data_IF_386050712035
#
_entry.id   IF_386050712035
#
_cell.length_a   1.000
_cell.length_b   1.000
_cell.length_c   1.000
_cell.angle_alpha   90.00
_cell.angle_beta   90.00
_cell.angle_gamma   90.00
#
_symmetry.space_group_name_H-M   'P 1'
#
loop_
_entity.id
_entity.type
_entity.pdbx_description
1 polymer ?
#
# COMPACT_ATOMS: atom_id res chain seq x y z
N UNK A 1 -32.48 -4.48 6.44
CA UNK A 1 -32.61 -3.76 7.45
C UNK A 1 -32.81 -2.10 7.70
N UNK A 2 -31.81 -1.61 6.98
CA UNK A 2 -32.20 -0.06 6.72
C UNK A 2 -32.17 0.22 5.28
N UNK A 3 -32.04 -0.67 4.54
CA UNK A 3 -31.96 0.13 2.77
C UNK A 3 -30.99 1.25 2.93
N UNK A 4 -29.93 1.06 2.87
CA UNK A 4 -28.41 2.15 2.53
C UNK A 4 -27.59 1.41 1.82
N UNK A 5 -27.72 1.51 0.46
CA UNK A 5 -26.64 0.71 -0.41
C UNK A 5 -25.37 1.08 -0.17
N UNK A 6 -24.45 0.77 -0.37
CA UNK A 6 -23.10 0.36 -0.69
C UNK A 6 -22.22 -0.36 -1.59
N UNK A 7 -21.37 -0.37 -2.05
CA UNK A 7 -20.53 -1.65 -2.74
C UNK A 7 -19.47 -2.27 -2.44
N UNK A 8 -18.77 -1.07 -1.28
CA UNK A 8 -17.62 -1.81 -0.88
C UNK A 8 -17.40 -1.22 0.90
N UNK A 9 -16.42 -2.76 1.23
CA UNK A 9 -16.31 -2.68 2.77
C UNK A 9 -14.85 -2.23 2.56
N UNK A 10 -14.32 -1.73 3.66
CA UNK A 10 -12.95 -1.24 3.67
C UNK A 10 -12.43 -1.73 4.91
N UNK A 11 -11.19 -2.44 5.09
CA UNK A 11 -9.87 -3.35 6.05
C UNK A 11 -9.06 -2.48 6.05
N UNK A 12 -8.51 -1.36 7.21
CA UNK A 12 -7.48 -0.98 7.72
C UNK A 12 -6.48 -1.94 8.34
N UNK A 13 -5.25 -1.31 8.60
CA UNK A 13 -4.20 -1.99 8.96
C UNK A 13 -4.31 -3.60 10.21
N UNK A 14 -5.58 -3.04 11.08
CA UNK A 14 -5.94 -4.22 11.66
C UNK A 14 -6.54 -5.03 11.81
N UNK A 15 -6.82 -5.48 10.48
CA UNK A 15 -6.95 -6.78 9.36
C UNK A 15 -5.47 -7.42 9.50
N UNK A 16 -4.41 -6.99 9.00
CA UNK A 16 -3.45 -7.51 9.45
C UNK A 16 -2.56 -8.37 10.39
N UNK A 17 -1.89 -9.83 10.16
CA UNK A 17 -1.47 -9.87 11.42
C UNK A 17 -0.13 -8.92 11.96
N UNK A 18 -0.30 -8.14 12.70
CA UNK A 18 0.29 -7.78 13.59
C UNK A 18 1.47 -6.83 12.75
N UNK A 19 0.54 -5.89 11.65
CA UNK A 19 1.06 -5.05 10.71
C UNK A 19 1.89 -5.45 9.39
N UNK A 20 1.83 -6.92 9.60
CA UNK A 20 2.46 -7.56 8.56
C UNK A 20 1.67 -7.30 6.75
N UNK A 21 1.77 -7.02 6.19
CA UNK A 21 1.09 -6.61 5.03
C UNK A 21 1.05 -8.15 4.45
N UNK A 22 0.02 -8.07 3.62
CA UNK A 22 -0.25 -9.73 2.61
C UNK A 22 -1.08 -10.50 3.87
N UNK A 23 -1.04 -10.16 4.78
CA UNK A 23 -1.31 -11.82 5.79
C UNK A 23 -2.78 -11.31 5.97
N UNK A 24 -3.40 -11.94 7.26
CA UNK A 24 -4.76 -11.88 8.04
C UNK A 24 -4.32 -11.97 9.41
N UNK A 25 -5.01 -11.51 10.27
CA UNK A 25 -4.90 -11.53 11.74
C UNK A 25 -6.01 -13.04 12.08
N UNK A 26 -5.62 -13.97 12.54
CA UNK A 26 -6.20 -15.19 12.50
C UNK A 26 -7.29 -15.31 13.32
N UNK A 27 -7.06 -14.30 14.57
CA UNK A 27 -8.34 -14.17 15.22
C UNK A 27 -9.62 -13.14 14.81
N UNK A 28 -9.30 -12.57 14.28
CA UNK A 28 -10.31 -11.60 13.90
C UNK A 28 -10.94 -11.79 12.57
N UNK A 29 -9.91 -12.37 11.33
CA UNK A 29 -10.20 -13.01 10.16
C UNK A 29 -9.93 -14.24 9.94
N UNK A 30 -10.45 -14.92 10.73
CA UNK A 30 -10.22 -16.23 10.81
C UNK A 30 -10.47 -17.37 9.33
N UNK A 31 -11.68 -16.48 8.35
CA UNK A 31 -11.63 -17.03 7.29
C UNK A 31 -12.06 -16.11 6.47
N UNK A 32 -11.03 -14.87 5.73
CA UNK A 32 -10.73 -14.06 4.72
C UNK A 32 -12.00 -14.02 3.42
N UNK A 33 -11.44 -15.77 2.97
CA UNK A 33 -12.22 -16.12 1.70
C UNK A 33 -14.26 -16.37 2.05
N UNK A 34 -13.85 -16.96 3.00
CA UNK A 34 -15.57 -16.72 3.07
C UNK A 34 -16.39 -15.48 3.21
N UNK A 35 -15.38 -14.40 3.84
CA UNK A 35 -15.87 -12.79 4.03
C UNK A 35 -16.02 -12.20 2.98
N UNK A 36 -15.32 -12.30 2.09
CA UNK A 36 -14.92 -12.43 0.46
C UNK A 36 -16.03 -12.71 -0.46
N UNK A 37 -16.39 -14.11 -0.07
CA UNK A 37 -17.61 -14.95 -0.83
C UNK A 37 -19.07 -14.18 -0.56
N UNK A 38 -19.02 -14.11 1.03
CA UNK A 38 -20.35 -13.50 1.16
C UNK A 38 -20.17 -12.03 0.73
N UNK A 39 -19.42 -11.55 0.95
CA UNK A 39 -19.56 -9.51 0.17
C UNK A 39 -20.19 -10.04 -1.54
N UNK A 40 -19.24 -11.36 -2.11
CA UNK A 40 -19.41 -11.65 -3.42
C UNK A 40 -21.02 -11.46 -3.58
N UNK A 41 -21.62 -12.38 -3.22
CA UNK A 41 -22.96 -13.08 -3.19
C UNK A 41 -24.21 -12.09 -2.82
N UNK A 42 -23.59 -10.57 -2.41
CA UNK A 42 -23.89 -9.30 -2.36
C UNK A 42 -24.00 -8.16 -3.12
N UNK A 43 -23.21 -8.64 -4.71
CA UNK A 43 -22.53 -7.99 -5.63
C UNK A 43 -21.34 -6.47 -4.96
N UNK A 44 -20.87 -7.14 -3.49
CA UNK A 44 -20.24 -5.99 -3.12
C UNK A 44 -18.77 -6.70 -3.04
N UNK A 45 -17.94 -5.69 -3.05
CA UNK A 45 -16.55 -5.63 -3.00
C UNK A 45 -15.88 -5.34 -1.18
N UNK A 46 -14.92 -5.71 -1.01
CA UNK A 46 -13.71 -5.49 -0.26
C UNK A 46 -12.35 -4.88 -0.84
N UNK A 47 -12.28 -3.88 -0.05
CA UNK A 47 -10.83 -3.16 0.21
C UNK A 47 -10.08 -3.17 1.46
N UNK A 48 -8.75 -3.60 0.96
CA UNK A 48 -7.86 -3.74 2.30
C UNK A 48 -6.73 -3.06 2.01
N UNK A 49 -5.75 -2.24 3.23
CA UNK A 49 -5.06 -1.71 3.12
C UNK A 49 -3.80 -2.45 3.07
N UNK A 50 -2.90 -2.04 1.84
CA UNK A 50 -1.04 -2.38 1.87
C UNK A 50 -0.35 -1.17 1.38
N UNK A 51 0.38 -1.05 2.59
CA UNK A 51 1.52 0.25 2.59
C UNK A 51 2.71 -0.22 2.36
N UNK A 52 3.97 0.17 2.05
CA UNK A 52 4.82 0.72 1.78
C UNK A 52 6.11 0.00 2.38
N UNK A 53 5.59 0.04 4.20
CA UNK A 53 6.20 -0.45 5.16
C UNK A 53 6.51 -1.98 5.08
N UNK A 54 7.63 -2.58 5.68
CA UNK A 54 7.91 -3.90 5.67
C UNK A 54 8.11 -4.26 7.16
N UNK A 55 7.45 -5.29 7.84
CA UNK A 55 7.52 -4.86 9.21
C UNK A 55 9.04 -5.94 9.12
N UNK A 56 10.44 -5.73 10.02
CA UNK A 56 11.70 -6.51 10.43
C UNK A 56 11.56 -7.40 10.89
N UNK A 57 10.99 -8.78 10.26
CA UNK A 57 10.77 -9.74 10.84
C UNK A 57 11.51 -11.03 10.50
N UNK A 58 11.69 -12.03 10.83
CA UNK A 58 12.65 -12.82 9.84
C UNK A 58 12.11 -14.21 9.70
N UNK A 59 10.12 -13.76 10.38
CA UNK A 59 9.53 -15.03 10.27
C UNK A 59 8.03 -14.41 9.16
N UNK A 60 8.61 -13.25 8.63
CA UNK A 60 7.87 -12.59 7.68
C UNK A 60 8.59 -12.48 6.05
N UNK A 61 7.42 -13.48 5.32
CA UNK A 61 8.24 -14.16 3.74
C UNK A 61 8.28 -13.04 3.06
N UNK A 62 7.24 -11.86 3.21
CA UNK A 62 7.80 -10.96 1.81
C UNK A 62 8.60 -9.76 2.44
N UNK A 63 9.07 -9.55 3.76
CA UNK A 63 10.36 -8.90 4.04
C UNK A 63 11.51 -9.52 3.80
N UNK A 64 11.55 -11.23 4.19
CA UNK A 64 12.81 -11.62 3.94
C UNK A 64 12.91 -11.91 2.51
N UNK A 65 11.93 -12.41 1.58
CA UNK A 65 12.21 -12.46 0.16
C UNK A 65 12.83 -11.41 -0.21
N UNK A 66 12.33 -10.10 0.23
CA UNK A 66 12.77 -8.54 -0.10
C UNK A 66 14.19 -8.16 0.28
N UNK A 67 14.41 -8.07 1.65
CA UNK A 67 15.80 -8.29 1.78
C UNK A 67 16.79 -9.19 1.24
N UNK A 68 16.45 -10.54 0.87
CA UNK A 68 17.10 -11.42 0.56
C UNK A 68 18.07 -11.26 -0.67
N UNK A 69 16.35 -10.59 -1.69
CA UNK A 69 16.83 -9.89 -2.99
C UNK A 69 17.47 -8.61 -3.21
N UNK A 70 17.53 -7.98 -2.32
CA UNK A 70 18.28 -6.76 -2.14
C UNK A 70 17.60 -5.70 -2.60
N UNK A 71 15.68 -6.01 -2.80
CA UNK A 71 15.09 -5.20 -3.10
C UNK A 71 14.96 -3.64 -2.27
N UNK A 72 15.26 -3.59 -0.94
CA UNK A 72 15.03 -2.91 0.10
C UNK A 72 16.04 -1.06 -0.55
N UNK A 73 15.04 -0.23 0.05
CA UNK A 73 15.95 0.66 0.13
C UNK A 73 16.95 1.23 0.90
N UNK A 74 18.45 1.94 0.50
CA UNK A 74 19.53 2.08 1.65
C UNK A 74 19.62 3.32 2.23
N UNK A 75 20.53 3.14 3.55
CA UNK A 75 20.79 4.57 4.46
C UNK A 75 21.85 5.13 2.92
N UNK A 76 22.48 5.42 3.90
CA UNK A 76 23.67 6.69 3.26
C UNK A 76 25.00 5.39 3.70
N UNK A 77 25.16 4.45 4.23
CA UNK A 77 25.96 3.63 4.38
C UNK A 77 26.02 2.36 3.91
N UNK A 78 25.18 2.36 2.61
CA UNK A 78 24.80 1.24 2.01
C UNK A 78 24.14 -0.18 2.91
N UNK A 79 23.72 0.04 3.71
CA UNK A 79 22.59 -0.89 4.46
C UNK A 79 21.28 -0.65 4.34
N UNK A 80 20.39 -1.92 4.73
CA UNK A 80 19.49 -1.21 4.54
C UNK A 80 18.34 -0.23 5.22
N UNK A 81 17.84 0.23 4.62
CA UNK A 81 17.35 1.77 5.19
C UNK A 81 16.02 1.18 6.32
N UNK A 82 16.37 1.34 8.02
CA UNK A 82 15.26 0.86 8.78
C UNK A 82 15.27 2.17 9.50
N UNK A 83 13.86 2.04 9.72
CA UNK A 83 12.95 3.22 10.49
C UNK A 83 11.33 2.76 10.68
N UNK A 84 10.89 3.91 11.71
CA UNK A 84 9.29 3.28 12.16
C UNK A 84 8.48 3.29 11.59
N UNK A 85 7.33 2.88 11.69
CA UNK A 85 6.30 2.48 11.02
C UNK A 85 5.36 1.88 11.98
N UNK A 86 4.24 2.22 11.58
CA UNK A 86 3.02 1.03 11.91
C UNK A 86 3.26 -0.29 12.35
N UNK A 87 4.79 -1.19 11.71
CA UNK A 87 4.83 -2.22 12.57
C UNK A 87 5.84 -2.80 13.94
N UNK A 88 6.19 -1.17 13.78
CA UNK A 88 7.86 -0.80 14.35
C UNK A 88 8.71 -0.84 13.54
N UNK A 89 9.79 -1.28 13.76
CA UNK A 89 11.31 -1.34 12.89
C UNK A 89 10.76 -2.18 11.75
N UNK A 90 10.74 -1.25 10.45
CA UNK A 90 10.49 -0.88 8.85
C UNK A 90 12.00 -0.84 8.23
N UNK A 91 11.35 -1.68 7.29
CA UNK A 91 11.84 -1.10 5.70
C UNK A 91 11.33 -0.91 4.16
N UNK A 92 11.75 -0.61 3.23
CA UNK A 92 10.87 -0.14 2.36
C UNK A 92 11.40 -0.88 1.24
N UNK A 93 10.63 -1.58 0.28
CA UNK A 93 10.88 -1.64 -0.89
C UNK A 93 11.40 -0.24 -2.15
N UNK A 94 12.37 -0.56 -3.11
CA UNK A 94 12.57 0.44 -3.79
C UNK A 94 12.11 0.17 -5.15
N UNK A 95 10.90 1.70 -4.53
CA UNK A 95 10.09 1.10 -6.08
C UNK A 95 10.27 1.67 -7.19
N UNK A 96 11.49 2.83 -7.21
CA UNK A 96 12.10 3.37 -8.48
C UNK A 96 12.99 2.09 -9.24
N UNK A 97 13.29 0.87 -8.82
CA UNK A 97 13.51 -0.30 -9.77
C UNK A 97 12.32 -1.03 -10.41
N UNK A 98 12.14 -1.04 -11.86
CA UNK A 98 10.82 -1.88 -12.58
C UNK A 98 11.15 -3.83 -11.83
N UNK A 99 12.41 -3.94 -11.54
CA UNK A 99 12.26 -5.48 -11.25
C UNK A 99 11.49 -5.53 -9.84
N UNK A 100 11.83 -4.72 -8.89
CA UNK A 100 10.88 -4.48 -7.61
C UNK A 100 9.84 -4.26 -7.77
N UNK A 101 9.38 -3.27 -8.79
CA UNK A 101 8.13 -3.21 -9.21
C UNK A 101 7.07 -4.03 -9.34
N UNK A 102 7.84 -5.23 -10.26
CA UNK A 102 7.60 -6.12 -10.55
C UNK A 102 7.44 -7.28 -9.58
N UNK A 103 8.69 -7.37 -8.71
CA UNK A 103 7.90 -8.43 -7.47
C UNK A 103 6.97 -7.65 -6.60
N UNK A 104 6.51 -6.46 -6.34
CA UNK A 104 5.44 -6.29 -5.52
C UNK A 104 4.49 -6.49 -6.53
N UNK A 105 4.29 -6.27 -7.50
CA UNK A 105 3.21 -7.03 -8.42
C UNK A 105 2.35 -8.27 -8.44
N UNK A 106 3.55 -9.44 -8.24
CA UNK A 106 3.92 -10.62 -8.08
C UNK A 106 3.07 -10.90 -6.38
N UNK A 107 3.20 -10.55 -5.53
CA UNK A 107 2.53 -10.48 -4.16
C UNK A 107 1.51 -10.25 -4.31
N UNK A 108 0.53 -9.83 -5.41
CA UNK A 108 -0.80 -9.83 -5.40
C UNK A 108 -1.12 -11.03 -5.89
N UNK A 109 -0.92 -12.04 -6.70
CA UNK A 109 -1.18 -13.22 -7.05
C UNK A 109 -2.06 -14.24 -6.48
N UNK A 110 -2.96 -14.83 -6.18
CA UNK A 110 -3.52 -15.46 -5.80
C UNK A 110 -3.06 -16.34 -4.52
N UNK A 111 -1.77 -16.67 -5.00
CA UNK A 111 -0.95 -17.68 -4.59
C UNK A 111 -0.15 -17.25 -3.32
N UNK A 112 0.30 -15.89 -3.61
CA UNK A 112 0.97 -15.22 -2.77
C UNK A 112 0.33 -14.44 -1.67
N UNK A 113 -0.89 -14.19 -2.34
CA UNK A 113 -1.85 -13.45 -0.65
C UNK A 113 -3.20 -13.87 -0.85
N UNK A 114 -2.34 -15.14 0.40
CA UNK A 114 -3.72 -16.03 0.86
C UNK A 114 -4.51 -15.54 1.62
N UNK A 115 -5.82 -15.59 1.32
CA UNK A 115 -6.84 -14.76 1.70
C UNK A 115 -7.78 -14.22 0.79
N UNK A 116 -6.48 -13.45 -0.19
CA UNK A 116 -7.44 -12.58 -1.39
C UNK A 116 -8.27 -13.20 -2.09
N UNK A 117 -8.95 -12.67 -2.60
CA UNK A 117 -10.06 -13.11 -4.03
C UNK A 117 -9.79 -12.19 -5.16
N UNK A 118 -10.53 -12.49 -6.10
CA UNK A 118 -10.83 -11.54 -7.39
C UNK A 118 -11.40 -10.31 -6.83
N UNK A 119 -12.70 -10.39 -5.63
CA UNK A 119 -13.59 -8.98 -5.19
C UNK A 119 -12.67 -8.60 -4.60
N UNK A 120 -11.27 -8.19 -3.42
CA UNK A 120 -10.52 -7.62 -3.31
C UNK A 120 -9.44 -6.56 -3.80
N UNK A 121 -9.78 -5.37 -3.58
CA UNK A 121 -8.86 -4.20 -4.00
C UNK A 121 -8.14 -3.50 -2.88
N UNK A 122 -7.79 -3.22 -2.94
CA UNK A 122 -5.94 -2.42 -2.30
C UNK A 122 -6.31 -0.96 -2.26
N UNK A 123 -6.10 -0.52 -1.14
CA UNK A 123 -5.51 0.81 -0.53
C UNK A 123 -4.28 1.11 -0.49
N UNK A 124 -3.57 1.74 -0.94
CA UNK A 124 -2.04 2.09 -0.59
C UNK A 124 -2.30 3.70 0.26
N UNK A 125 -1.64 3.76 1.74
CA UNK A 125 -1.50 4.54 2.23
C UNK A 125 -0.07 5.12 2.61
N UNK A 126 0.19 5.51 3.73
CA UNK A 126 1.44 6.19 3.76
C UNK A 126 2.86 5.68 2.83
N UNK A 127 2.21 5.91 1.75
CA UNK A 127 3.38 5.94 0.73
C UNK A 127 4.02 7.52 0.60
N UNK A 128 4.16 8.47 0.89
CA UNK A 128 5.12 9.52 0.59
C UNK A 128 6.00 9.16 0.50
N UNK A 129 6.86 8.24 1.37
CA UNK A 129 6.99 7.34 2.35
C UNK A 129 6.42 7.86 3.69
N UNK A 130 5.80 7.53 4.84
CA UNK A 130 5.46 8.05 6.00
C UNK A 130 7.09 7.03 6.78
N UNK A 131 7.93 7.98 7.75
CA UNK A 131 8.95 7.05 8.68
C UNK A 131 8.42 8.02 9.92
N UNK A 132 8.02 7.40 10.89
CA UNK A 132 7.40 8.00 12.31
C UNK A 132 8.78 8.27 13.03
N UNK A 133 10.10 8.12 12.80
CA UNK A 133 11.02 8.42 13.38
C UNK A 133 11.89 9.70 12.78
N UNK A 134 11.85 10.08 11.80
CA UNK A 134 12.99 10.87 10.79
C UNK A 134 12.25 12.61 10.89
N UNK A 135 13.00 13.21 9.94
CA UNK A 135 12.55 14.26 9.57
C UNK A 135 11.11 14.48 8.56
N UNK A 136 10.46 15.42 9.50
CA UNK A 136 9.03 15.78 8.65
C UNK A 136 8.32 14.39 8.44
N UNK A 137 8.84 13.14 9.08
CA UNK A 137 8.28 12.19 8.98
C UNK A 137 8.32 11.35 7.52
N UNK A 138 9.08 11.63 7.09
CA UNK A 138 9.87 11.37 5.43
C UNK A 138 11.23 10.09 5.26
N UNK A 139 11.43 9.66 4.34
CA UNK A 139 12.89 9.55 4.12
C UNK A 139 13.90 10.58 4.45
N UNK A 140 15.13 10.55 4.85
CA UNK A 140 15.61 11.52 4.94
C UNK A 140 16.54 11.85 3.67
N UNK A 141 17.29 12.91 3.22
CA UNK A 141 17.39 13.11 1.67
C UNK A 141 18.50 12.56 1.01
N UNK A 142 19.23 12.36 1.90
CA UNK A 142 20.61 11.26 1.48
C UNK A 142 20.15 9.51 1.90
N UNK A 143 18.94 9.24 1.63
CA UNK A 143 18.72 7.92 1.32
C UNK A 143 19.10 7.98 0.04
N UNK A 144 20.20 6.10 -0.41
CA UNK A 144 19.91 5.90 -1.43
C UNK A 144 18.84 5.22 -1.65
N UNK A 145 18.58 5.05 -3.33
CA UNK A 145 18.09 4.30 -4.02
C UNK A 145 18.93 3.63 -4.54
N UNK A 146 18.51 2.25 -5.32
CA UNK A 146 19.16 1.18 -5.85
C UNK A 146 20.18 1.97 -6.95
N UNK A 147 19.04 2.45 -7.50
CA UNK A 147 19.64 3.26 -8.87
C UNK A 147 21.11 4.22 -8.88
N UNK A 148 21.17 4.39 -7.68
CA UNK A 148 22.28 5.03 -6.47
C UNK A 148 21.83 6.39 -6.48
N UNK A 149 21.03 7.14 -6.67
CA UNK A 149 20.00 8.50 -6.71
C UNK A 149 19.91 8.34 -5.49
N UNK A 150 19.66 9.91 -4.69
CA UNK A 150 19.42 10.06 -3.45
C UNK A 150 18.04 10.14 -3.75
N UNK A 151 16.95 9.96 -1.86
CA UNK A 151 15.60 10.54 -1.92
C UNK A 151 15.11 11.76 -2.43
N UNK A 152 16.08 13.08 -1.77
CA UNK A 152 15.84 14.12 -2.62
C UNK A 152 15.84 14.34 -4.35
N UNK A 153 16.14 13.64 -5.07
CA UNK A 153 15.59 13.53 -6.71
C UNK A 153 14.77 13.16 -6.54
N UNK A 154 14.09 12.01 -6.44
CA UNK A 154 12.92 11.09 -6.43
C UNK A 154 11.48 11.02 -5.63
N UNK A 155 11.72 12.03 -4.69
CA UNK A 155 10.75 11.72 -3.16
C UNK A 155 9.19 11.83 -3.71
N UNK A 156 8.72 12.83 -4.58
CA UNK A 156 7.86 12.72 -4.82
C UNK A 156 7.39 11.71 -5.98
N UNK A 157 8.25 10.94 -6.45
CA UNK A 157 7.50 10.17 -7.48
C UNK A 157 7.29 8.61 -6.93
N UNK A 158 7.32 8.30 -5.47
CA UNK A 158 7.95 7.23 -4.49
C UNK A 158 6.62 6.89 -4.57
N UNK A 159 5.67 7.64 -4.05
CA UNK A 159 4.53 7.02 -3.70
C UNK A 159 3.63 6.58 -5.85
N UNK A 160 4.19 7.44 -6.53
CA UNK A 160 3.42 7.18 -7.66
C UNK A 160 3.49 5.63 -8.22
N UNK A 161 4.77 5.16 -7.99
CA UNK A 161 4.90 4.35 -8.34
C UNK A 161 4.65 2.84 -7.18
N UNK A 162 4.66 3.05 -6.11
CA UNK A 162 4.32 2.26 -5.26
C UNK A 162 2.57 1.95 -5.53
N UNK A 163 1.74 2.85 -5.87
CA UNK A 163 0.58 2.44 -6.39
C UNK A 163 0.37 1.86 -7.79
N UNK A 164 1.07 2.40 -9.15
CA UNK A 164 1.57 1.68 -10.00
C UNK A 164 1.71 0.24 -10.02
N UNK A 165 2.64 -0.34 -9.15
CA UNK A 165 3.00 -1.58 -8.88
C UNK A 165 2.03 -2.58 -8.67
N UNK A 166 1.23 -1.68 -7.87
CA UNK A 166 -0.01 -2.50 -7.09
C UNK A 166 -1.00 -2.59 -8.07
N UNK A 167 -1.36 -1.66 -9.27
CA UNK A 167 -2.26 -1.71 -10.49
C UNK A 167 -1.90 -2.82 -11.08
N UNK A 168 -0.50 -2.78 -11.25
CA UNK A 168 -0.25 -4.04 -12.11
C UNK A 168 -0.28 -5.27 -11.31
N UNK A 169 0.16 -5.32 -10.04
CA UNK A 169 -0.21 -6.56 -9.50
C UNK A 169 -1.42 -7.07 -9.83
N UNK A 170 -2.80 -6.18 -9.39
CA UNK A 170 -4.14 -6.20 -9.64
C UNK A 170 -4.37 -6.64 -11.10
N UNK A 171 -4.12 -6.16 -11.97
CA UNK A 171 -3.80 -6.28 -13.56
C UNK A 171 -3.62 -7.85 -13.89
N UNK A 172 -2.55 -7.97 -13.63
CA UNK A 172 -2.00 -9.28 -13.37
C UNK A 172 -2.51 -10.40 -13.04
N UNK A 173 -3.44 -10.83 -11.31
CA UNK A 173 -4.15 -11.23 -10.46
C UNK A 173 -5.77 -11.41 -11.49
N UNK A 174 -6.04 -10.54 -12.29
CA UNK A 174 -7.35 -10.70 -12.90
C UNK A 174 -6.90 -11.40 -14.35
N UNK A 175 -5.79 -11.74 -15.01
CA UNK A 175 -5.44 -11.93 -16.12
C UNK A 175 -5.75 -11.09 -17.02
N UNK A 176 -4.92 -9.36 -16.78
CA UNK A 176 -5.77 -8.31 -17.63
C UNK A 176 -7.16 -8.40 -18.49
N UNK A 177 -8.03 -8.91 -17.52
CA UNK A 177 -9.66 -8.86 -18.14
C UNK A 177 -10.10 -7.83 -17.20
N UNK A 178 -10.05 -7.66 -15.78
CA UNK A 178 -10.45 -7.18 -14.85
C UNK A 178 -9.62 -5.43 -14.47
N UNK A 179 -10.29 -4.58 -14.93
CA UNK A 179 -9.96 -3.49 -14.42
C UNK A 179 -9.72 -3.17 -12.45
N UNK A 180 -8.27 -3.02 -12.30
CA UNK A 180 -8.11 -2.68 -10.89
C UNK A 180 -8.68 -1.60 -10.53
N UNK A 181 -8.88 -1.14 -8.83
CA UNK A 181 -8.53 -0.49 -8.41
C UNK A 181 -8.35 -0.49 -7.21
N UNK A 182 -7.46 1.07 -7.21
CA UNK A 182 -6.14 1.17 -6.27
C UNK A 182 -6.29 3.09 -5.63
N UNK A 183 -6.93 2.88 -4.62
CA UNK A 183 -6.83 4.39 -3.38
C UNK A 183 -5.56 4.57 -3.31
N UNK A 184 -4.79 6.22 -3.35
CA UNK A 184 -3.42 6.30 -2.80
C UNK A 184 -3.60 7.67 -2.68
N UNK A 185 -2.60 7.88 -1.19
CA UNK A 185 -2.46 8.66 -0.42
C UNK A 185 -1.18 10.42 -1.19
N UNK A 186 -0.40 9.52 -0.99
CA UNK A 186 0.74 10.41 -2.05
C UNK A 186 0.60 10.08 -3.32
N UNK A 187 0.82 11.04 -4.34
CA UNK A 187 0.34 11.22 -5.84
C UNK A 187 1.88 12.11 -6.64
N UNK A 188 1.71 11.89 -7.74
CA UNK A 188 2.12 12.77 -8.72
C UNK A 188 1.52 12.98 -9.97
N UNK A 189 2.04 13.84 -10.71
CA UNK A 189 1.60 13.88 -12.19
C UNK A 189 1.64 12.34 -12.82
N UNK A 190 0.79 11.90 -13.17
CA UNK A 190 0.34 10.51 -13.49
C UNK A 190 -0.09 9.55 -12.99
N UNK A 191 -0.53 9.99 -11.90
CA UNK A 191 -1.49 8.81 -10.70
C UNK A 191 -2.97 9.00 -11.46
N UNK A 192 -3.11 9.47 -11.85
CA UNK A 192 -4.78 9.15 -12.95
C UNK A 192 -4.94 8.09 -13.87
N UNK A 193 -3.68 7.60 -14.30
CA UNK A 193 -3.70 6.29 -15.02
C UNK A 193 -4.11 5.27 -14.09
N UNK A 194 -3.51 4.98 -12.80
CA UNK A 194 -3.49 4.28 -12.05
C UNK A 194 -4.24 3.72 -10.78
N UNK A 195 -4.32 5.16 -10.08
CA UNK A 195 -5.62 5.19 -8.79
C UNK A 195 -6.39 6.53 -8.68
N UNK A 196 -7.26 6.53 -7.73
CA UNK A 196 -7.77 7.51 -7.51
C UNK A 196 -7.09 7.79 -5.77
N UNK A 197 -7.72 8.91 -5.09
CA UNK A 197 -6.86 10.00 -4.60
C UNK A 197 -8.09 10.56 -3.63
N UNK A 198 -7.37 10.83 -2.88
CA UNK A 198 -8.17 11.35 -1.19
C UNK A 198 -7.19 12.73 -0.76
N UNK A 199 -7.90 12.90 0.49
CA UNK A 199 -7.37 14.34 0.77
C UNK A 199 -6.48 14.29 2.36
N UNK A 200 -6.48 12.87 2.77
CA UNK A 200 -5.97 12.39 3.93
C UNK A 200 -6.87 12.67 4.70
N UNK A 201 -6.03 12.47 6.49
CA UNK A 201 -6.55 12.61 7.47
C UNK A 201 -7.30 13.78 7.63
N UNK A 202 -8.77 14.04 7.09
CA UNK A 202 -9.66 15.16 7.65
C UNK A 202 -10.08 15.10 9.29
N UNK A 203 -11.15 15.81 9.71
CA UNK A 203 -11.66 16.39 10.91
C UNK A 203 -12.94 16.32 10.83
N UNK A 204 -13.73 15.70 11.76
CA UNK A 204 -15.77 15.84 11.72
C UNK A 204 -15.70 17.00 11.91
N UNK A 205 -15.28 18.36 11.02
CA UNK A 205 -15.49 19.88 11.17
C UNK A 205 -16.05 20.27 10.00
N UNK A 206 -17.06 21.28 10.23
CA UNK A 206 -17.64 21.70 9.54
C UNK A 206 -16.58 22.88 8.30
N UNK A 207 -15.59 23.28 8.93
CA UNK A 207 -14.46 23.87 8.31
C UNK A 207 -13.69 22.61 7.35
N UNK A 208 -13.76 21.51 7.58
CA UNK A 208 -12.63 20.62 6.71
C UNK A 208 -14.11 20.15 5.70
N UNK A 209 -15.35 19.73 5.83
CA UNK A 209 -16.53 19.59 4.95
C UNK A 209 -16.28 20.90 3.81
N UNK A 210 -16.23 22.18 4.43
CA UNK A 210 -16.41 22.93 3.23
C UNK A 210 -14.91 23.12 2.64
N UNK A 211 -13.82 22.61 2.85
CA UNK A 211 -12.84 22.82 2.45
C UNK A 211 -12.52 21.77 0.82
N UNK A 212 -13.37 20.31 0.87
CA UNK A 212 -13.76 19.59 0.13
C UNK A 212 -13.75 19.93 -1.08
N UNK A 213 -14.80 21.47 -1.24
CA UNK A 213 -15.08 21.83 -2.51
C UNK A 213 -14.46 23.66 -2.46
N UNK A 214 -13.24 23.32 -3.29
CA UNK A 214 -12.94 24.62 -2.75
C UNK A 214 -13.95 25.72 -3.90
N UNK A 215 -14.34 26.92 -3.53
CA UNK A 215 -14.66 27.81 -4.08
C UNK A 215 -13.45 28.61 -5.49
N UNK A 216 -14.44 28.50 -6.59
CA UNK A 216 -13.69 29.73 -7.29
C UNK A 216 -12.92 30.24 -7.07
N UNK A 217 -11.79 30.83 -7.54
CA UNK A 217 -11.58 32.61 -7.28
C UNK A 217 -11.85 33.20 -8.00
#
# INVERSE_FOLDING_TARGET
>A
KFDIPYDVIWLDIEHTDGKKYFTWDGSRFSNSIEMLRNLSSKGRKLVSIVDPHLKRDDNYKVFTDARDKGLLVKNSNGNDFDGWCWPGSSSWPDFLEKHVRDWWADQFLLDNYQGSAENLYVWNDMNEPSVFNSPEITFPKDVKHLSGRENREVHNIYAMLVHQATWDGLLKRGNYKERPFVLTRGFFAGTQRSAAVWTGDNMGEWSHLKITVPRPR
#
